data_IF_595663044248
#
_entry.id   IF_595663044248
#
_cell.length_a   1.000
_cell.length_b   1.000
_cell.length_c   1.000
_cell.angle_alpha   90.00
_cell.angle_beta   90.00
_cell.angle_gamma   90.00
#
_symmetry.space_group_name_H-M   'P 1'
#
loop_
_entity.id
_entity.type
_entity.pdbx_description
1 polymer ?
#
# COMPACT_ATOMS: atom_id res chain seq x y z
N UNK A 1 -13.69 -27.13 0.08
CA UNK A 1 -12.55 -26.04 0.75
C UNK A 1 -11.77 -25.95 -1.03
N UNK A 2 -11.49 -26.66 -1.20
CA UNK A 2 -10.53 -27.05 -2.62
C UNK A 2 -11.10 -26.40 -4.23
N UNK A 3 -12.23 -26.19 -4.11
CA UNK A 3 -13.38 -25.69 -5.22
C UNK A 3 -12.60 -24.08 -4.81
N UNK A 4 -12.40 -23.68 -3.86
CA UNK A 4 -12.41 -22.12 -3.92
C UNK A 4 -11.34 -21.87 -4.50
N UNK A 5 -10.27 -22.59 -3.60
CA UNK A 5 -8.40 -22.78 -4.20
C UNK A 5 -8.40 -22.74 -5.48
N UNK A 6 -8.96 -23.46 -6.13
CA UNK A 6 -8.79 -23.68 -7.17
C UNK A 6 -9.92 -22.59 -8.36
N UNK A 7 -11.01 -22.41 -8.01
CA UNK A 7 -10.94 -20.81 -8.33
C UNK A 7 -10.23 -19.72 -8.40
N UNK A 8 -9.61 -19.79 -7.53
CA UNK A 8 -8.55 -18.28 -7.39
C UNK A 8 -7.06 -18.21 -8.00
N UNK A 9 -6.91 -19.90 -8.13
CA UNK A 9 -6.17 -20.79 -8.91
C UNK A 9 -5.99 -20.15 -10.75
N UNK A 10 -7.69 -20.67 -10.86
CA UNK A 10 -8.09 -20.01 -12.24
C UNK A 10 -8.40 -18.98 -12.33
N UNK A 11 -8.41 -18.14 -11.42
CA UNK A 11 -8.66 -16.07 -11.83
C UNK A 11 -7.05 -16.47 -12.37
N UNK A 12 -5.99 -16.83 -11.21
CA UNK A 12 -4.19 -16.16 -11.76
C UNK A 12 -4.29 -16.63 -13.14
N UNK A 13 -4.52 -17.97 -13.53
CA UNK A 13 -4.57 -18.55 -14.79
C UNK A 13 -4.70 -17.75 -15.88
N UNK A 14 -6.52 -17.05 -15.66
CA UNK A 14 -7.24 -16.45 -17.12
C UNK A 14 -6.16 -15.27 -16.95
N UNK A 15 -6.06 -14.29 -15.89
CA UNK A 15 -6.39 -13.06 -16.05
C UNK A 15 -4.90 -12.73 -16.38
N UNK A 16 -3.76 -13.62 -16.04
CA UNK A 16 -2.28 -13.27 -16.14
C UNK A 16 -2.27 -13.85 -17.90
N UNK A 17 -2.91 -12.92 -18.67
CA UNK A 17 -2.97 -12.75 -20.27
C UNK A 17 -1.32 -11.88 -20.53
N UNK A 18 -0.75 -12.27 -21.96
CA UNK A 18 0.86 -11.83 -21.88
C UNK A 18 0.27 -10.32 -21.46
N UNK A 19 1.26 -9.30 -21.41
CA UNK A 19 1.27 -8.08 -21.49
C UNK A 19 0.95 -7.19 -22.94
N UNK A 20 1.02 -7.48 -23.43
CA UNK A 20 0.99 -7.43 -24.83
C UNK A 20 -0.59 -7.62 -25.75
N UNK A 21 -1.67 -8.19 -25.10
CA UNK A 21 -2.99 -8.45 -25.59
C UNK A 21 -3.96 -7.10 -24.82
N UNK A 22 -3.66 -6.86 -24.03
CA UNK A 22 -4.51 -6.14 -23.24
C UNK A 22 -3.71 -4.31 -22.98
N UNK A 23 -5.05 -3.28 -23.07
CA UNK A 23 -4.61 -2.20 -22.19
C UNK A 23 -4.94 -2.27 -20.71
N UNK A 24 -3.48 -2.05 -20.11
CA UNK A 24 -3.50 -1.73 -18.92
C UNK A 24 -4.42 -0.97 -18.78
N UNK A 25 -5.00 -0.62 -17.45
CA UNK A 25 -5.76 0.53 -16.48
C UNK A 25 -4.97 0.76 -15.61
N UNK A 26 -4.99 2.86 -15.72
CA UNK A 26 -4.06 3.49 -15.14
C UNK A 26 -4.67 4.25 -14.10
N UNK A 27 -4.17 4.41 -12.64
CA UNK A 27 -4.91 5.36 -12.20
C UNK A 27 -4.90 6.68 -12.13
N UNK A 28 -5.17 7.32 -12.41
CA UNK A 28 -5.28 9.26 -12.87
C UNK A 28 -5.51 10.07 -11.68
N UNK A 29 -6.35 9.64 -10.94
CA UNK A 29 -6.72 9.80 -9.62
C UNK A 29 -6.50 9.17 -8.37
N UNK A 30 -6.46 10.60 -7.19
CA UNK A 30 -6.05 10.19 -5.86
C UNK A 30 -7.23 10.18 -5.13
N UNK A 31 -7.90 9.43 -4.15
CA UNK A 31 -6.87 8.65 -3.32
C UNK A 31 -6.49 7.21 -3.74
N UNK A 32 -5.27 6.53 -3.79
CA UNK A 32 -5.09 4.79 -4.02
C UNK A 32 -5.11 4.64 -2.74
N UNK A 33 -6.16 3.74 -2.45
CA UNK A 33 -6.42 2.99 -1.35
C UNK A 33 -6.89 1.45 -1.33
N UNK A 34 -6.37 0.65 -0.73
CA UNK A 34 -6.87 -0.64 -0.66
C UNK A 34 -6.47 -1.16 0.59
N UNK A 35 -6.81 -1.96 1.12
CA UNK A 35 -6.50 -3.21 2.61
C UNK A 35 -6.27 -4.85 1.70
N UNK A 36 -6.40 -4.89 0.52
CA UNK A 36 -6.27 -5.91 -0.95
C UNK A 36 -7.80 -6.83 -0.41
N UNK A 37 -8.54 -6.30 0.40
CA UNK A 37 -10.43 -7.01 0.45
C UNK A 37 -10.58 -7.56 -0.53
N UNK A 38 -10.85 -9.04 -0.97
CA UNK A 38 -11.64 -9.29 -1.37
C UNK A 38 -13.52 -9.23 -2.19
N UNK A 39 -13.18 -9.05 -0.73
CA UNK A 39 -14.67 -9.02 -0.33
C UNK A 39 -15.32 -10.26 0.29
N UNK A 40 -14.35 -10.87 0.73
CA UNK A 40 -14.81 -12.48 1.29
C UNK A 40 -13.55 -12.34 2.43
N UNK A 41 -13.48 -13.70 3.29
CA UNK A 41 -12.72 -14.14 4.02
C UNK A 41 -13.55 -14.89 5.39
N UNK A 42 -12.26 -15.86 5.63
CA UNK A 42 -12.89 -16.74 6.58
C UNK A 42 -13.05 -15.97 8.09
N UNK A 43 -12.53 -14.94 7.99
CA UNK A 43 -12.87 -13.57 9.58
C UNK A 43 -13.27 -12.75 9.12
N UNK A 44 -13.49 -11.67 9.89
CA UNK A 44 -12.96 -10.46 9.48
C UNK A 44 -12.11 -9.71 10.43
N UNK A 45 -11.06 -8.60 10.01
CA UNK A 45 -10.27 -7.76 10.63
C UNK A 45 -10.39 -6.64 10.37
N UNK A 46 -9.94 -6.02 11.69
CA UNK A 46 -9.83 -4.39 11.84
C UNK A 46 -8.77 -4.28 12.61
N UNK A 47 -7.63 -3.18 11.95
CA UNK A 47 -6.21 -2.69 12.73
C UNK A 47 -5.32 -4.27 13.24
N UNK A 48 -5.34 -5.36 12.26
CA UNK A 48 -4.67 -6.60 12.46
C UNK A 48 -5.36 -7.45 13.81
N UNK A 49 -6.39 -6.68 14.19
CA UNK A 49 -7.46 -8.45 14.87
C UNK A 49 -8.60 -8.39 14.32
N UNK A 50 -9.18 -9.62 14.70
CA UNK A 50 -10.29 -10.10 14.25
C UNK A 50 -11.23 -9.57 15.37
N UNK A 51 -11.73 -9.20 14.53
CA UNK A 51 -13.61 -8.58 15.01
C UNK A 51 -14.51 -9.07 14.78
N UNK A 52 -14.42 -10.12 14.01
CA UNK A 52 -14.82 -11.26 13.42
C UNK A 52 -14.70 -12.59 13.08
N UNK A 53 -14.94 -13.56 13.77
CA UNK A 53 -14.43 -15.08 14.01
C UNK A 53 -15.13 -16.00 13.18
N UNK A 54 -16.25 -15.25 12.00
CA UNK A 54 -17.01 -16.47 10.95
C UNK A 54 -16.69 -16.46 9.44
N UNK A 55 -16.70 -16.95 8.62
CA UNK A 55 -16.77 -16.75 7.12
C UNK A 55 -18.18 -15.79 6.64
N UNK A 56 -17.41 -14.77 6.00
CA UNK A 56 -18.27 -13.52 5.21
C UNK A 56 -17.86 -13.80 3.86
N UNK A 57 -18.84 -13.28 2.83
CA UNK A 57 -18.60 -13.01 1.79
C UNK A 57 -19.97 -11.19 1.49
N UNK A 58 -19.37 -10.75 0.36
CA UNK A 58 -19.92 -9.35 0.46
C UNK A 58 -18.82 -8.47 -0.72
N UNK A 59 -19.32 -8.83 -2.07
CA UNK A 59 -18.62 -8.21 -3.11
C UNK A 59 -18.80 -7.07 -3.61
N UNK A 60 -19.15 -6.02 -2.48
CA UNK A 60 -19.72 -4.32 -2.14
C UNK A 60 -18.19 -4.27 -1.35
N UNK A 61 -17.64 -4.97 -0.50
CA UNK A 61 -17.14 -5.01 0.10
C UNK A 61 -15.76 -5.31 -0.61
N UNK A 62 -15.36 -5.21 -2.05
CA UNK A 62 -13.93 -5.70 -2.74
C UNK A 62 -13.53 -4.68 -2.66
N UNK A 63 -12.45 -4.60 -2.13
CA UNK A 63 -11.42 -3.42 -2.73
C UNK A 63 -10.32 -3.62 -3.96
N UNK A 64 -9.18 -2.68 -4.16
CA UNK A 64 -8.55 -2.56 -5.54
C UNK A 64 -7.44 -3.61 -5.27
N UNK A 65 -7.30 -4.56 -6.37
CA UNK A 65 -6.34 -5.82 -6.36
C UNK A 65 -5.03 -5.75 -7.03
N UNK A 66 -4.10 -5.72 -6.69
CA UNK A 66 -2.91 -5.68 -7.44
C UNK A 66 -2.88 -6.00 -9.04
N UNK A 67 -1.46 -5.55 -9.79
CA UNK A 67 -1.50 -6.02 -11.03
C UNK A 67 -0.89 -7.72 -11.15
N UNK A 68 0.10 -7.31 -10.19
CA UNK A 68 0.93 -9.00 -10.31
C UNK A 68 0.21 -9.88 -9.06
N UNK A 69 -0.55 -10.51 -9.50
CA UNK A 69 -1.08 -12.35 -8.63
C UNK A 69 -0.86 -13.48 -9.44
N UNK A 70 -0.46 -14.36 -8.75
CA UNK A 70 -0.69 -15.70 -8.81
C UNK A 70 0.62 -15.97 -8.39
N UNK A 71 1.54 -17.24 -9.23
CA UNK A 71 2.40 -18.15 -8.68
C UNK A 71 3.31 -17.78 -9.64
N UNK A 72 5.21 -17.95 -9.92
CA UNK A 72 6.18 -17.60 -11.13
C UNK A 72 6.36 -16.40 -11.45
N UNK A 73 6.04 -15.41 -10.59
CA UNK A 73 6.28 -14.25 -10.53
C UNK A 73 7.95 -13.86 -10.26
N UNK A 74 8.26 -12.89 -10.43
CA UNK A 74 9.86 -12.53 -10.41
C UNK A 74 10.82 -13.86 -10.66
N UNK A 75 10.40 -14.10 -12.73
CA UNK A 75 11.51 -15.12 -12.76
C UNK A 75 10.75 -16.48 -12.55
N UNK A 76 9.72 -16.58 -11.77
CA UNK A 76 9.85 -18.07 -11.69
C UNK A 76 9.93 -18.10 -9.62
N UNK A 77 10.83 -17.33 -9.19
CA UNK A 77 10.59 -17.13 -7.71
C UNK A 77 10.17 -16.08 -6.28
N UNK A 78 8.90 -15.78 -6.93
CA UNK A 78 7.97 -15.39 -6.86
C UNK A 78 6.34 -15.45 -6.53
N UNK A 79 5.86 -14.92 -5.87
CA UNK A 79 4.60 -15.15 -6.06
C UNK A 79 3.30 -14.28 -4.39
N UNK A 80 2.65 -13.74 -5.08
CA UNK A 80 1.30 -12.19 -4.74
C UNK A 80 0.19 -13.19 -4.95
N UNK A 81 -0.28 -13.64 -3.78
CA UNK A 81 -1.49 -14.57 -3.41
C UNK A 81 -2.33 -14.18 -2.53
N UNK A 82 -3.70 -13.96 -2.53
CA UNK A 82 -4.66 -14.03 -1.51
C UNK A 82 -4.57 -14.58 -0.34
N UNK A 83 -3.98 -14.09 0.78
CA UNK A 83 -4.54 -14.63 2.35
C UNK A 83 -5.37 -14.43 3.07
N UNK A 84 -6.36 -15.53 3.44
CA UNK A 84 -7.42 -15.26 4.36
C UNK A 84 -7.50 -15.62 5.79
N UNK A 85 -6.47 -15.72 6.30
CA UNK A 85 -5.99 -16.31 7.72
C UNK A 85 -5.79 -15.30 8.16
N UNK A 86 -5.14 -14.75 7.96
CA UNK A 86 -4.73 -13.17 8.42
C UNK A 86 -5.12 -12.08 8.01
N UNK A 87 -5.06 -10.58 8.50
CA UNK A 87 -5.25 -9.84 7.36
C UNK A 87 -5.39 -7.92 8.35
N UNK A 88 -5.04 -7.27 7.54
CA UNK A 88 -5.33 -5.97 8.66
C UNK A 88 -6.47 -5.26 8.38
N UNK A 89 -7.17 -5.78 7.56
CA UNK A 89 -8.78 -4.52 7.92
C UNK A 89 -9.11 -5.45 6.43
N UNK A 90 -10.72 -5.56 6.89
CA UNK A 90 -11.87 -6.49 5.52
C UNK A 90 -11.02 -8.23 5.89
N UNK A 91 -11.16 -8.37 5.03
CA UNK A 91 -11.66 -10.31 5.15
C UNK A 91 -10.22 -11.40 4.12
N UNK A 92 -8.71 -9.86 4.48
CA UNK A 92 -7.67 -10.78 4.13
C UNK A 92 -6.52 -9.71 3.94
N UNK A 93 -5.50 -10.04 3.71
CA UNK A 93 -4.48 -9.10 3.05
C UNK A 93 -3.75 -9.98 1.40
N UNK A 94 -2.66 -9.51 0.84
CA UNK A 94 -1.77 -9.95 0.34
C UNK A 94 -0.35 -10.40 0.61
N UNK A 95 -0.11 -11.89 0.45
CA UNK A 95 0.65 -12.84 0.69
C UNK A 95 2.16 -12.85 -0.25
N UNK A 96 3.20 -11.81 -0.34
CA UNK A 96 4.18 -12.11 -1.21
C UNK A 96 4.91 -13.06 -0.51
N UNK A 97 5.68 -13.29 -1.48
CA UNK A 97 6.81 -14.51 -1.11
C UNK A 97 7.75 -14.78 -2.06
N UNK A 98 8.82 -14.85 -1.65
CA UNK A 98 10.06 -15.13 -2.92
C UNK A 98 10.85 -15.76 -2.21
N UNK A 99 11.27 -17.01 -3.16
CA UNK A 99 11.95 -18.11 -2.83
C UNK A 99 13.30 -17.92 -3.57
N UNK A 100 14.59 -17.29 -3.86
CA UNK A 100 15.63 -17.29 -4.52
C UNK A 100 16.55 -18.76 -4.75
N UNK A 101 16.74 -19.42 -5.55
CA UNK A 101 17.64 -21.09 -5.40
C UNK A 101 19.39 -20.10 -5.15
N UNK A 102 19.83 -20.82 -4.79
CA UNK A 102 21.37 -20.59 -3.89
C UNK A 102 22.24 -19.88 -5.03
N UNK A 103 22.19 -20.69 -6.29
CA UNK A 103 22.91 -20.41 -7.28
C UNK A 103 22.26 -19.00 -7.76
N UNK A 104 21.36 -18.54 -7.52
CA UNK A 104 20.89 -17.16 -8.30
C UNK A 104 20.41 -15.71 -8.03
N UNK A 105 22.19 -15.32 -8.51
CA UNK A 105 22.19 -14.10 -7.25
C UNK A 105 21.52 -12.32 -8.04
N UNK A 106 21.06 -12.46 -9.21
CA UNK A 106 20.51 -11.28 -10.13
C UNK A 106 19.40 -10.82 -9.89
N UNK A 107 18.37 -11.35 -10.09
CA UNK A 107 16.89 -12.01 -9.74
C UNK A 107 16.29 -10.60 -8.27
N UNK A 108 15.12 -9.49 -9.40
CA UNK A 108 14.85 -8.78 -8.30
C UNK A 108 13.49 -9.37 -8.25
N UNK A 109 13.45 -9.22 -6.89
CA UNK A 109 11.93 -9.16 -6.56
C UNK A 109 11.01 -8.61 -6.03
N UNK A 110 10.44 -7.70 -7.59
CA UNK A 110 9.96 -7.13 -7.29
C UNK A 110 8.31 -7.41 -7.64
N UNK A 111 7.35 -6.61 -7.25
CA UNK A 111 6.10 -6.95 -7.37
C UNK A 111 4.88 -5.87 -7.67
N UNK A 112 4.63 -5.50 -8.99
CA UNK A 112 4.06 -4.42 -9.31
C UNK A 112 2.10 -4.68 -8.87
N UNK A 113 2.31 -3.55 -7.85
CA UNK A 113 0.54 -3.18 -7.19
C UNK A 113 -0.11 -2.49 -8.22
N UNK A 114 0.02 -1.62 -8.59
CA UNK A 114 -0.80 -0.78 -9.96
C UNK A 114 -0.09 0.76 -10.97
N UNK A 115 -0.75 0.29 -11.59
CA UNK A 115 -0.06 0.97 -13.01
C UNK A 115 -0.56 2.29 -12.48
N UNK A 116 0.04 3.67 -12.61
CA UNK A 116 -0.92 4.93 -12.60
C UNK A 116 -0.37 6.14 -13.60
N UNK A 117 -0.78 7.21 -13.33
CA UNK A 117 0.05 8.53 -13.96
C UNK A 117 -0.64 9.53 -12.72
N UNK A 118 0.13 9.91 -11.77
CA UNK A 118 -0.10 10.95 -10.80
C UNK A 118 0.59 11.79 -10.67
N UNK A 119 -0.01 13.33 -10.31
CA UNK A 119 1.02 14.11 -10.89
C UNK A 119 1.31 13.94 -9.46
N UNK A 120 3.00 14.03 -9.07
CA UNK A 120 3.91 13.93 -8.37
C UNK A 120 3.96 15.90 -7.75
N UNK A 121 2.87 15.96 -7.12
CA UNK A 121 2.70 17.42 -6.32
C UNK A 121 3.55 16.87 -4.52
N UNK A 122 2.65 16.88 -3.89
CA UNK A 122 2.84 16.68 -2.57
C UNK A 122 1.84 15.53 -2.34
N UNK A 123 2.10 13.97 -2.09
CA UNK A 123 1.61 12.78 -1.35
C UNK A 123 1.86 12.26 -0.21
N UNK A 124 1.35 11.59 0.39
CA UNK A 124 1.28 10.83 1.57
C UNK A 124 1.11 9.56 1.14
N UNK A 125 2.29 8.71 1.72
CA UNK A 125 2.04 7.25 1.27
C UNK A 125 2.50 6.78 2.28
N UNK A 126 1.92 5.74 2.32
CA UNK A 126 1.19 4.98 3.91
C UNK A 126 1.22 3.22 3.44
N UNK A 127 2.16 2.38 3.91
CA UNK A 127 2.10 0.90 3.44
C UNK A 127 1.94 -0.06 4.78
N UNK A 128 1.33 -0.75 5.10
CA UNK A 128 1.39 -1.70 6.51
C UNK A 128 1.66 -3.23 5.93
N UNK A 129 2.47 -4.03 6.42
CA UNK A 129 2.94 -4.66 6.36
C UNK A 129 3.06 -5.97 7.51
N UNK A 130 3.50 -6.68 7.32
CA UNK A 130 3.60 -7.81 8.78
C UNK A 130 4.56 -9.11 7.80
N UNK A 131 5.86 -9.39 8.80
CA UNK A 131 6.68 -10.23 8.46
C UNK A 131 5.91 -11.61 8.61
N UNK A 132 5.99 -12.77 7.60
CA UNK A 132 5.82 -14.16 8.37
C UNK A 132 7.18 -15.20 8.39
N UNK A 133 7.18 -15.83 9.43
CA UNK A 133 7.81 -16.90 9.70
C UNK A 133 8.11 -17.79 8.59
N UNK A 134 9.58 -17.81 8.16
CA UNK A 134 9.77 -19.09 7.04
C UNK A 134 10.50 -20.02 8.06
N UNK A 135 9.32 -21.28 7.48
CA UNK A 135 10.05 -22.48 7.84
C UNK A 135 11.55 -22.71 7.87
N UNK A 136 12.42 -22.80 7.22
CA UNK A 136 13.75 -23.18 6.82
C UNK A 136 14.43 -21.74 7.59
N UNK A 137 15.36 -21.89 8.41
CA UNK A 137 16.79 -21.25 8.98
C UNK A 137 16.11 -19.84 9.61
N UNK A 138 17.34 -19.28 10.42
CA UNK A 138 18.24 -18.49 11.28
C UNK A 138 17.34 -17.00 10.92
N UNK A 139 16.59 -16.65 12.47
CA UNK A 139 16.57 -15.34 12.83
C UNK A 139 17.75 -14.56 11.91
N UNK A 140 17.87 -13.56 11.06
CA UNK A 140 18.67 -12.65 10.56
C UNK A 140 18.28 -11.55 10.19
N UNK A 141 18.76 -10.24 11.07
CA UNK A 141 18.48 -9.35 10.63
C UNK A 141 17.37 -8.39 9.98
N UNK A 142 16.34 -7.91 10.07
CA UNK A 142 15.80 -6.58 10.05
C UNK A 142 15.81 -6.25 8.35
N UNK A 143 15.33 -7.56 7.51
CA UNK A 143 14.84 -7.26 6.30
C UNK A 143 13.14 -6.30 6.25
N UNK A 144 13.24 -5.60 5.37
CA UNK A 144 12.21 -4.89 5.78
C UNK A 144 11.37 -4.43 4.22
N UNK A 145 10.23 -4.25 4.22
CA UNK A 145 9.59 -4.63 3.13
C UNK A 145 9.61 -3.30 2.64
N UNK A 146 10.19 -2.72 1.14
CA UNK A 146 10.33 -1.35 0.76
C UNK A 146 8.98 -1.22 -0.48
N UNK A 147 8.62 0.01 -0.27
CA UNK A 147 7.23 0.34 -1.17
C UNK A 147 8.36 1.28 -2.43
N UNK A 148 8.27 1.08 -3.55
CA UNK A 148 8.64 1.40 -4.86
C UNK A 148 8.14 2.57 -5.24
N UNK A 149 8.40 3.36 -5.81
CA UNK A 149 7.10 4.63 -6.44
C UNK A 149 8.38 4.87 -7.68
N UNK A 150 7.81 4.03 -8.99
CA UNK A 150 8.59 4.88 -10.19
C UNK A 150 7.77 6.46 -10.59
N UNK A 151 8.81 6.68 -10.91
CA UNK A 151 8.66 7.93 -11.48
C UNK A 151 8.77 8.43 -12.80
N UNK A 152 8.00 9.14 -13.82
CA UNK A 152 8.44 9.74 -14.92
C UNK A 152 9.50 11.42 -14.72
N UNK A 153 10.11 12.16 -14.65
CA UNK A 153 10.54 13.00 -14.69
C UNK A 153 11.16 13.86 -16.09
N UNK A 154 11.05 15.37 -16.30
CA UNK A 154 11.39 15.35 -17.26
C UNK A 154 12.58 14.87 -18.36
N UNK A 155 14.08 14.54 -17.04
CA UNK A 155 15.02 13.72 -17.72
C UNK A 155 15.15 12.48 -17.63
N UNK A 156 14.10 11.79 -17.48
CA UNK A 156 14.04 10.35 -17.44
C UNK A 156 12.93 9.82 -16.52
N UNK A 157 13.57 8.57 -16.36
CA UNK A 157 12.79 8.08 -15.46
C UNK A 157 13.58 7.31 -14.06
N UNK A 158 13.18 7.63 -12.78
CA UNK A 158 13.70 7.13 -11.57
C UNK A 158 12.51 6.49 -10.47
N UNK A 159 13.21 5.56 -10.13
CA UNK A 159 13.00 4.72 -8.75
C UNK A 159 12.81 5.33 -7.26
N UNK A 160 12.13 5.91 -6.76
CA UNK A 160 11.91 6.15 -5.65
C UNK A 160 11.79 5.11 -4.25
N UNK A 161 12.83 4.70 -3.68
CA UNK A 161 12.53 3.41 -2.93
C UNK A 161 12.08 3.67 -1.14
N UNK A 162 11.14 3.61 -0.84
CA UNK A 162 10.19 4.02 0.35
C UNK A 162 10.70 2.98 1.47
N UNK A 163 11.31 2.89 2.79
CA UNK A 163 11.98 1.78 3.51
C UNK A 163 13.63 1.44 3.99
N UNK A 164 13.96 1.79 2.66
CA UNK A 164 15.52 1.44 2.64
C UNK A 164 16.06 2.93 3.90
N UNK A 165 17.15 2.41 4.29
CA UNK A 165 18.09 2.96 5.92
C UNK A 165 18.41 4.50 4.88
N UNK A 166 19.31 4.19 3.60
CA UNK A 166 19.08 5.70 3.08
C UNK A 166 17.60 5.52 2.04
N UNK A 167 17.43 6.58 2.62
CA UNK A 167 16.24 7.51 1.89
C UNK A 167 16.32 7.79 0.60
N UNK A 168 16.61 7.45 -0.80
CA UNK A 168 17.10 7.65 -2.01
C UNK A 168 16.11 8.89 -2.59
N UNK A 169 16.07 10.08 -2.07
CA UNK A 169 16.15 11.11 -2.47
C UNK A 169 16.64 11.71 -3.67
N UNK A 170 15.93 11.79 -4.93
CA UNK A 170 16.60 12.74 -5.98
C UNK A 170 16.83 13.94 -5.03
N UNK A 171 18.26 14.98 -5.54
CA UNK A 171 18.06 16.19 -5.80
C UNK A 171 16.85 17.25 -5.93
N UNK A 172 15.72 16.57 -6.46
CA UNK A 172 14.89 17.20 -6.76
C UNK A 172 12.74 17.01 -5.99
N UNK A 173 13.24 15.76 -5.58
CA UNK A 173 12.61 14.85 -4.71
C UNK A 173 12.71 14.74 -3.16
N UNK A 174 11.86 15.77 -2.28
CA UNK A 174 12.24 15.21 -0.46
C UNK A 174 10.77 13.75 -0.49
N UNK A 175 12.44 13.57 0.26
CA UNK A 175 11.05 12.37 1.02
C UNK A 175 11.57 12.34 2.62
N UNK A 176 10.17 12.50 3.51
CA UNK A 176 10.60 12.05 4.57
C UNK A 176 9.55 11.43 5.48
N UNK A 177 10.32 10.71 6.43
CA UNK A 177 9.33 9.76 6.95
C UNK A 177 8.50 10.43 8.22
N UNK A 178 7.09 10.25 7.98
CA UNK A 178 6.32 10.92 8.99
C UNK A 178 6.15 9.68 9.93
N UNK A 179 6.48 10.18 10.93
CA UNK A 179 6.39 9.24 12.36
C UNK A 179 4.92 10.29 12.78
N UNK A 180 4.07 9.55 12.86
CA UNK A 180 2.65 10.02 13.04
C UNK A 180 3.24 10.83 14.46
N UNK A 181 2.53 12.17 14.66
CA UNK A 181 2.32 12.63 15.75
C UNK A 181 0.98 12.13 16.13
N UNK A 182 2.06 11.21 17.14
CA UNK A 182 0.71 10.07 17.79
C UNK A 182 -0.39 10.72 18.64
N UNK A 183 -1.48 10.54 18.84
CA UNK A 183 -2.43 11.06 19.95
C UNK A 183 -1.97 9.60 21.14
N UNK A 184 -0.49 10.04 21.85
CA UNK A 184 -0.29 9.25 22.88
C UNK A 184 0.39 8.16 22.98
N UNK A 185 -0.37 7.54 21.92
CA UNK A 185 -0.67 6.13 21.82
C UNK A 185 -0.41 5.04 20.54
N UNK A 186 -0.21 5.80 19.38
CA UNK A 186 0.42 5.30 18.15
C UNK A 186 2.01 5.07 17.93
N UNK A 187 2.63 4.69 18.39
CA UNK A 187 3.50 4.06 18.41
C UNK A 187 4.28 3.13 16.93
N UNK A 188 5.42 3.36 16.16
CA UNK A 188 5.94 2.83 15.23
C UNK A 188 5.90 1.09 15.34
N UNK A 189 5.58 0.78 16.74
CA UNK A 189 5.89 -0.61 17.71
C UNK A 189 4.79 -1.42 16.27
N UNK A 190 5.09 -2.84 16.27
CA UNK A 190 4.01 -3.28 15.83
C UNK A 190 2.96 -4.12 16.07
N UNK A 191 1.61 -3.25 15.39
CA UNK A 191 0.60 -3.35 15.99
C UNK A 191 -0.49 -4.87 15.99
N UNK A 192 -0.61 -5.49 16.75
CA UNK A 192 -0.11 -7.12 16.15
C UNK A 192 0.21 -7.87 15.46
N UNK A 193 1.54 -7.26 15.46
CA UNK A 193 2.59 -7.89 14.58
C UNK A 193 2.66 -6.96 13.17
N UNK A 194 1.60 -6.15 13.03
CA UNK A 194 1.60 -5.34 11.82
C UNK A 194 2.71 -3.84 11.98
N UNK A 195 3.60 -3.52 10.53
CA UNK A 195 4.24 -2.47 10.87
C UNK A 195 3.55 -1.71 9.95
N UNK A 196 3.26 -0.25 10.24
CA UNK A 196 3.02 0.68 9.32
C UNK A 196 4.05 1.61 8.89
N UNK A 197 4.55 1.95 7.81
CA UNK A 197 5.03 3.12 7.39
C UNK A 197 4.42 4.41 6.40
N UNK A 198 5.00 5.70 7.25
CA UNK A 198 4.60 7.05 6.40
C UNK A 198 5.49 7.61 5.75
N UNK A 199 5.41 7.78 4.30
CA UNK A 199 6.29 8.99 4.09
C UNK A 199 5.15 10.21 3.46
N UNK A 200 5.86 11.85 3.68
CA UNK A 200 5.28 12.39 2.63
C UNK A 200 6.87 12.71 1.51
N UNK A 201 5.98 12.64 -0.04
CA UNK A 201 7.04 12.77 -0.84
C UNK A 201 6.67 14.31 -1.08
N UNK A 202 7.70 15.30 -1.88
CA UNK A 202 7.28 16.06 -2.30
C UNK A 202 8.46 16.78 -3.17
N UNK A 203 8.21 17.57 -4.14
CA UNK A 203 9.33 18.04 -4.95
C UNK A 203 9.94 19.14 -4.02
N UNK A 204 11.55 19.36 -4.16
CA UNK A 204 11.81 20.15 -2.84
C UNK A 204 12.31 21.85 -3.71
N UNK A 205 11.44 22.01 -5.10
CA UNK A 205 11.56 23.43 -5.30
C UNK A 205 10.17 23.65 -6.22
N UNK A 206 9.90 24.78 -5.67
CA UNK A 206 8.26 25.71 -5.86
C UNK A 206 7.90 25.81 -7.12
N UNK A 207 9.06 25.83 -8.40
CA UNK A 207 8.35 25.20 -9.68
C UNK A 207 7.58 24.02 -9.73
N UNK A 208 6.71 23.70 -10.07
CA UNK A 208 5.62 22.29 -10.55
C UNK A 208 6.83 21.48 -11.65
N UNK A 209 7.24 20.60 -11.33
CA UNK A 209 8.04 20.12 -12.42
C UNK A 209 6.78 19.36 -12.95
N UNK A 210 7.03 18.71 -14.54
CA UNK A 210 5.97 17.36 -14.74
C UNK A 210 5.97 16.40 -14.60
N UNK A 211 6.28 16.25 -13.30
CA UNK A 211 6.73 14.94 -12.88
C UNK A 211 5.47 13.86 -12.09
N UNK A 212 4.97 12.37 -12.64
CA UNK A 212 4.34 12.24 -12.45
C UNK A 212 4.41 10.63 -11.83
N UNK A 213 4.01 9.78 -11.04
CA UNK A 213 4.13 8.55 -10.43
C UNK A 213 3.39 7.41 -11.69
N UNK A 214 3.98 6.60 -11.96
CA UNK A 214 3.59 5.86 -13.26
C UNK A 214 3.58 4.19 -12.58
N UNK A 215 3.72 4.02 -11.70
CA UNK A 215 3.95 2.71 -11.14
C UNK A 215 3.99 2.71 -9.73
N UNK A 216 3.27 1.80 -8.76
CA UNK A 216 3.48 1.64 -7.19
C UNK A 216 3.83 0.23 -7.09
N UNK A 217 4.86 -0.41 -6.51
CA UNK A 217 5.04 -1.73 -6.19
C UNK A 217 6.06 -1.60 -5.10
N UNK A 218 5.92 -3.16 -4.87
CA UNK A 218 6.99 -3.26 -3.59
C UNK A 218 8.00 -4.43 -3.92
N UNK A 219 9.29 -4.00 -3.36
CA UNK A 219 10.15 -5.10 -3.39
C UNK A 219 10.99 -5.62 -2.35
N UNK A 220 11.66 -6.84 -2.28
CA UNK A 220 12.12 -7.14 -1.35
C UNK A 220 13.94 -6.80 -1.01
N UNK A 221 14.45 -6.23 -0.21
CA UNK A 221 15.46 -5.85 -0.05
C UNK A 221 16.62 -6.88 -0.19
N UNK A 222 16.70 -8.08 0.40
CA UNK A 222 17.24 -9.07 0.52
C UNK A 222 17.10 -10.07 -1.04
N UNK A 223 18.26 -9.88 -1.81
CA UNK A 223 17.46 -10.82 -2.61
C UNK A 223 18.41 -12.63 -2.72
N UNK A 224 19.24 -12.98 -1.61
CA UNK A 224 19.83 -13.84 -0.96
C UNK A 224 19.25 -15.01 -0.43
N UNK A 225 17.83 -14.23 0.67
CA UNK A 225 17.27 -15.29 1.61
C UNK A 225 15.32 -15.28 0.94
N UNK A 226 14.72 -16.77 1.27
CA UNK A 226 13.56 -16.45 1.48
C UNK A 226 13.05 -15.75 2.34
N UNK A 227 12.03 -14.88 1.71
CA UNK A 227 11.67 -13.99 2.49
C UNK A 227 9.35 -14.14 2.53
N UNK A 228 9.12 -13.51 3.66
CA UNK A 228 7.55 -13.90 3.07
C UNK A 228 7.04 -12.75 4.16
N UNK A 229 5.71 -12.11 3.88
CA UNK A 229 5.44 -10.54 3.95
C UNK A 229 3.90 -10.75 3.73
N UNK A 230 3.02 -10.29 4.63
CA UNK A 230 1.49 -10.14 4.12
C UNK A 230 1.80 -8.40 3.55
N UNK A 231 1.17 -7.91 3.10
CA UNK A 231 0.65 -6.76 2.86
C UNK A 231 -0.48 -6.49 2.90
N UNK A 232 -0.74 -5.74 4.11
CA UNK A 232 -2.73 -5.33 4.53
C UNK A 232 -2.76 -3.86 4.07
N UNK A 233 -2.33 -3.15 3.39
CA UNK A 233 -2.91 -1.76 3.78
C UNK A 233 -1.49 -0.96 2.05
N UNK A 234 -2.34 -0.11 1.50
CA UNK A 234 -1.58 1.10 0.78
C UNK A 234 -2.61 1.81 0.70
N UNK A 235 -1.74 3.26 0.74
CA UNK A 235 -2.17 4.71 0.35
C UNK A 235 -1.86 5.34 -0.19
N UNK A 236 -2.28 6.36 -0.77
CA UNK A 236 -1.23 7.23 -1.89
C UNK A 236 -2.75 8.53 -1.66
N UNK A 237 -2.04 9.76 -1.64
CA UNK A 237 -3.19 10.33 -1.31
C UNK A 237 -2.67 11.85 -1.06
N UNK A 238 -3.11 12.95 -1.00
CA UNK A 238 -2.83 14.26 -1.08
C UNK A 238 -2.72 14.53 0.54
N UNK A 239 -1.53 15.23 1.02
CA UNK A 239 -1.69 15.37 2.36
C UNK A 239 -3.00 15.85 2.74
N UNK A 240 -3.65 15.80 4.19
CA UNK A 240 -4.13 17.07 4.55
C UNK A 240 -4.17 18.13 4.61
N UNK A 241 -4.45 19.18 4.28
CA UNK A 241 -3.99 20.32 4.72
C UNK A 241 -4.74 20.59 6.09
N UNK A 242 -4.11 20.86 6.84
CA UNK A 242 -4.48 20.96 8.17
C UNK A 242 -5.59 21.58 8.23
N UNK A 243 -6.88 21.05 8.14
CA UNK A 243 -8.25 22.06 8.53
C UNK A 243 -8.19 22.98 9.34
N UNK A 244 -7.98 24.34 8.84
CA UNK A 244 -8.52 25.19 9.50
C UNK A 244 -10.66 24.81 10.31
N UNK A 245 -10.53 24.65 11.49
CA UNK A 245 -11.16 24.13 12.86
C UNK A 245 -12.21 24.46 12.26
N UNK A 246 -13.35 23.67 11.28
CA UNK A 246 -14.60 24.43 10.82
C UNK A 246 -15.20 25.41 12.29
N UNK A 247 -15.27 26.92 11.50
CA UNK A 247 -15.69 28.37 12.28
C UNK A 247 -16.85 27.41 13.45
N UNK A 248 -16.91 27.22 14.55
CA UNK A 248 -17.68 26.54 15.58
C UNK A 248 -19.29 26.89 14.91
N UNK A 249 -20.26 26.25 13.93
CA UNK A 249 -21.42 26.18 13.61
C UNK A 249 -22.55 27.56 14.75
N UNK A 250 -22.19 27.09 15.62
CA UNK A 250 -22.92 27.70 17.15
C UNK A 250 -22.39 29.22 17.25
N UNK A 251 -21.50 29.64 16.77
CA UNK A 251 -21.21 31.01 16.81
C UNK A 251 -21.59 31.98 15.53
N UNK A 252 -22.03 31.48 14.00
CA UNK A 252 -22.64 31.87 13.26
C UNK A 252 -24.51 32.04 13.55
N UNK A 253 -25.22 31.02 14.17
CA UNK A 253 -26.52 30.70 15.03
C UNK A 253 -26.77 32.28 15.94
N UNK A 254 -25.21 32.15 16.84
CA UNK A 254 -25.92 33.55 17.77
C UNK A 254 -25.50 34.62 17.06
N UNK A 255 -24.78 35.19 15.97
CA UNK A 255 -24.90 36.09 15.04
C UNK A 255 -27.01 36.52 14.51
N UNK A 256 -27.00 35.68 14.03
CA UNK A 256 -28.23 35.78 14.01
C UNK A 256 -29.50 36.17 15.10
N UNK A 257 -29.44 35.74 15.42
CA UNK A 257 -30.61 36.16 16.94
C UNK A 257 -30.28 37.28 17.32
N UNK A 258 -29.24 38.09 17.20
CA UNK A 258 -28.91 39.83 17.69
C UNK A 258 -29.43 40.27 16.47
N UNK A 259 -29.81 40.02 14.77
CA UNK A 259 -30.46 40.96 14.49
C UNK A 259 -31.61 41.23 13.78
N UNK A 260 -32.67 40.50 15.15
CA UNK A 260 -34.24 40.65 15.23
C UNK A 260 -34.11 42.06 15.25
N UNK A 261 -34.89 43.50 14.73
CA UNK A 261 -35.83 44.14 15.71
C UNK A 261 -36.76 43.86 16.67
N UNK A 262 -36.69 44.41 17.53
CA UNK A 262 -38.15 44.20 18.57
C UNK A 262 -38.67 45.17 17.46
N UNK A 263 -40.22 44.59 17.53
CA UNK A 263 -41.12 45.83 16.41
C UNK A 263 -41.98 46.00 17.88
N UNK A 264 -42.30 47.13 17.93
CA UNK A 264 -42.69 47.54 19.24
C UNK A 264 -44.65 47.49 18.77
#
# INVERSE_FOLDING_TARGET
MEDRALFTENQYRLWNFPSDCGRRCKFITLPISTTFCQGFGKKAFHDGKVVKNEGWFNLSRQELQPLDQGQGLCDGYGSATICVEDGFSGGGCLRLEFKPLDDTPEKEPYFRLFECELPLEALRVSYTFKPTAVADDAADDGADLVLVLKLREENGRCDLILGSSSIDGTDRISVRRISENAPENCSDSPHNGWCTRTYLVQHTSCVQPSSSVEEIGVQFPNKRHHQCYLLGRLVVERPKSARREPEDLTMAAKRRRLEEPQAS
#
